data_IF_054860425584
#
_entry.id   IF_054860425584
#
_cell.length_a   1.000
_cell.length_b   1.000
_cell.length_c   1.000
_cell.angle_alpha   90.00
_cell.angle_beta   90.00
_cell.angle_gamma   90.00
#
_symmetry.space_group_name_H-M   'P 1'
#
loop_
_entity.id
_entity.type
_entity.pdbx_description
1 polymer ?
#
# COMPACT_ATOMS: atom_id res chain seq x y z
N UNK A 1 -21.92 -19.46 -52.80
CA UNK A 1 -23.57 -20.05 -52.92
C UNK A 1 -24.72 -18.48 -52.37
N UNK A 2 -25.02 -17.33 -52.65
CA UNK A 2 -25.80 -16.67 -51.58
C UNK A 2 -27.25 -17.03 -52.00
N UNK A 3 -27.97 -17.47 -50.73
CA UNK A 3 -29.47 -17.24 -50.50
C UNK A 3 -29.58 -16.48 -49.78
N UNK A 4 -30.73 -15.91 -50.57
CA UNK A 4 -31.49 -14.62 -50.49
C UNK A 4 -32.43 -14.64 -49.28
N UNK A 5 -32.62 -13.57 -48.23
CA UNK A 5 -33.50 -13.56 -46.84
C UNK A 5 -34.63 -12.74 -47.60
N UNK A 6 -35.95 -13.45 -47.96
CA UNK A 6 -37.26 -13.04 -48.46
C UNK A 6 -37.54 -12.18 -47.36
N UNK A 7 -37.86 -11.16 -47.23
CA UNK A 7 -39.01 -10.25 -46.33
C UNK A 7 -40.39 -10.56 -46.33
N UNK A 8 -40.75 -11.26 -45.27
CA UNK A 8 -42.38 -11.26 -45.15
C UNK A 8 -42.81 -10.42 -44.33
N UNK A 9 -43.73 -9.64 -44.39
CA UNK A 9 -44.02 -8.75 -43.28
C UNK A 9 -45.06 -9.38 -42.40
N UNK A 10 -45.39 -8.98 -41.21
CA UNK A 10 -46.19 -8.61 -40.64
C UNK A 10 -46.79 -9.98 -39.46
N UNK A 11 -45.90 -9.88 -38.61
CA UNK A 11 -46.59 -10.41 -37.37
C UNK A 11 -47.24 -9.97 -35.86
N UNK A 12 -48.40 -9.83 -35.79
CA UNK A 12 -49.02 -9.04 -34.86
C UNK A 12 -48.39 -9.30 -33.30
N UNK A 13 -47.29 -8.28 -32.70
CA UNK A 13 -47.22 -8.32 -32.06
C UNK A 13 -47.97 -7.84 -30.79
N UNK A 14 -47.97 -8.71 -29.63
CA UNK A 14 -49.12 -8.45 -28.69
C UNK A 14 -48.17 -7.38 -27.65
N UNK A 15 -49.25 -6.25 -27.68
CA UNK A 15 -48.78 -5.15 -26.90
C UNK A 15 -48.31 -4.59 -25.64
N UNK A 16 -48.60 -6.22 -25.06
CA UNK A 16 -48.68 -6.50 -23.70
C UNK A 16 -47.00 -6.86 -23.47
N UNK A 17 -46.10 -7.53 -24.50
CA UNK A 17 -44.77 -7.98 -24.57
C UNK A 17 -43.79 -6.96 -24.96
N UNK A 18 -44.30 -5.40 -25.18
CA UNK A 18 -43.47 -4.62 -25.45
C UNK A 18 -43.34 -3.25 -24.02
N UNK A 19 -44.00 -3.99 -22.98
CA UNK A 19 -43.95 -2.98 -22.00
C UNK A 19 -42.98 -3.44 -20.75
N UNK A 20 -41.81 -4.32 -21.31
CA UNK A 20 -41.01 -5.44 -20.50
C UNK A 20 -39.56 -5.48 -21.44
N UNK A 21 -39.77 -3.90 -22.21
CA UNK A 21 -38.58 -3.35 -22.85
C UNK A 21 -38.03 -2.88 -22.40
N UNK A 22 -37.10 -3.23 -21.46
CA UNK A 22 -36.06 -2.81 -20.56
C UNK A 22 -34.35 -2.28 -21.35
N UNK A 23 -34.30 -1.25 -21.39
CA UNK A 23 -33.41 -0.19 -22.05
C UNK A 23 -31.96 -1.30 -21.62
N UNK A 24 -31.03 -1.25 -22.70
CA UNK A 24 -30.41 -2.18 -22.40
C UNK A 24 -29.10 -1.65 -21.82
N UNK A 25 -29.15 -0.23 -22.06
CA UNK A 25 -28.60 0.83 -20.86
C UNK A 25 -28.72 0.48 -19.37
N UNK A 26 -29.95 0.52 -19.07
CA UNK A 26 -30.52 0.24 -17.39
C UNK A 26 -30.00 -0.81 -17.29
N UNK A 27 -29.91 -2.43 -17.84
CA UNK A 27 -29.59 -3.46 -18.03
C UNK A 27 -28.11 -3.83 -17.95
N UNK A 28 -27.20 -3.24 -18.35
CA UNK A 28 -26.22 -2.94 -18.34
C UNK A 28 -25.17 -2.00 -16.64
N UNK A 29 -26.58 -0.90 -16.17
CA UNK A 29 -26.05 -0.36 -15.26
C UNK A 29 -26.35 -0.96 -14.17
N UNK A 30 -27.65 -1.92 -13.95
CA UNK A 30 -27.48 -2.50 -12.61
C UNK A 30 -26.41 -3.75 -12.51
N UNK A 31 -26.20 -4.70 -13.89
CA UNK A 31 -25.75 -6.03 -14.16
C UNK A 31 -24.21 -5.29 -13.57
N UNK A 32 -23.71 -4.28 -13.70
CA UNK A 32 -22.74 -3.71 -13.77
C UNK A 32 -22.36 -3.63 -11.75
N UNK A 33 -23.28 -2.45 -11.41
CA UNK A 33 -23.74 -2.11 -9.83
C UNK A 33 -23.45 -3.58 -9.54
N UNK A 34 -24.36 -4.55 -9.56
CA UNK A 34 -24.36 -5.59 -8.85
C UNK A 34 -23.29 -6.41 -8.60
N UNK A 35 -22.23 -6.21 -10.04
CA UNK A 35 -20.82 -6.86 -10.35
C UNK A 35 -19.65 -5.85 -9.19
N UNK A 36 -20.13 -4.57 -9.34
CA UNK A 36 -18.99 -3.41 -8.59
C UNK A 36 -19.80 -3.95 -6.83
N UNK A 37 -20.75 -4.10 -6.73
CA UNK A 37 -20.86 -4.26 -5.61
C UNK A 37 -20.25 -5.74 -4.81
N UNK A 38 -20.65 -6.22 -5.84
CA UNK A 38 -20.28 -7.92 -5.08
C UNK A 38 -18.41 -7.80 -4.92
N UNK A 39 -17.76 -7.40 -5.84
CA UNK A 39 -16.48 -7.02 -6.04
C UNK A 39 -15.83 -6.54 -5.08
N UNK A 40 -16.31 -5.09 -4.43
CA UNK A 40 -16.14 -4.39 -3.21
C UNK A 40 -16.17 -5.02 -2.01
N UNK A 41 -17.38 -5.15 -1.91
CA UNK A 41 -17.82 -6.14 -0.54
C UNK A 41 -17.12 -7.15 0.24
N UNK A 42 -17.59 -8.40 -1.36
CA UNK A 42 -16.70 -9.45 -1.19
C UNK A 42 -15.54 -9.83 -1.63
N UNK A 43 -14.63 -9.17 -2.03
CA UNK A 43 -12.90 -9.27 -2.40
C UNK A 43 -12.23 -8.38 -1.89
N UNK A 44 -12.66 -7.00 -1.95
CA UNK A 44 -11.54 -5.81 -1.59
C UNK A 44 -11.54 -5.10 -0.75
N UNK A 45 -12.33 -4.83 -0.16
CA UNK A 45 -12.46 -4.08 0.91
C UNK A 45 -12.64 -5.15 2.30
N UNK A 46 -11.36 -4.83 3.43
CA UNK A 46 -11.96 -5.85 4.47
C UNK A 46 -13.01 -4.75 5.85
N UNK A 47 -13.91 -5.80 5.98
CA UNK A 47 -14.83 -5.50 7.45
C UNK A 47 -14.06 -4.67 8.35
N UNK A 48 -14.86 -3.88 8.78
CA UNK A 48 -14.10 -2.49 9.80
C UNK A 48 -13.78 -3.32 11.15
N UNK A 49 -14.44 -4.48 11.78
CA UNK A 49 -14.92 -4.99 12.98
C UNK A 49 -13.65 -6.00 13.08
N UNK A 50 -13.29 -6.63 12.11
CA UNK A 50 -12.53 -7.93 12.26
C UNK A 50 -11.09 -7.53 11.81
N UNK A 51 -11.10 -6.64 10.39
CA UNK A 51 -10.14 -6.02 9.53
C UNK A 51 -10.06 -7.49 8.47
N UNK A 52 -10.72 -8.43 8.21
CA UNK A 52 -11.14 -9.46 7.64
C UNK A 52 -11.66 -9.57 5.79
N UNK A 53 -10.87 -9.90 4.71
CA UNK A 53 -11.77 -10.06 3.75
C UNK A 53 -12.61 -11.61 4.10
N UNK A 54 -13.96 -11.74 3.36
CA UNK A 54 -14.46 -12.93 3.85
C UNK A 54 -13.66 -14.18 3.29
N UNK A 55 -12.74 -13.94 2.29
CA UNK A 55 -12.35 -15.61 2.16
C UNK A 55 -11.30 -15.85 3.41
N UNK A 56 -10.33 -14.74 3.89
CA UNK A 56 -9.72 -15.23 5.07
C UNK A 56 -10.35 -15.00 6.27
N UNK A 57 -11.62 -14.44 6.45
CA UNK A 57 -12.89 -15.27 8.00
C UNK A 57 -13.12 -16.06 7.58
N UNK A 58 -13.27 -16.72 6.18
CA UNK A 58 -13.98 -18.51 6.01
C UNK A 58 -12.73 -19.08 6.06
N UNK A 59 -11.60 -19.05 6.11
CA UNK A 59 -10.20 -19.65 6.10
C UNK A 59 -10.11 -20.18 7.82
N UNK A 60 -10.69 -19.06 8.57
CA UNK A 60 -9.89 -19.18 10.07
C UNK A 60 -11.10 -19.59 10.45
N UNK A 61 -12.43 -19.34 9.72
CA UNK A 61 -13.89 -20.37 10.32
C UNK A 61 -13.22 -22.11 9.98
N UNK A 62 -12.97 -22.10 9.08
CA UNK A 62 -13.04 -23.36 8.55
C UNK A 62 -11.94 -24.15 9.71
N UNK A 63 -10.70 -23.44 9.85
CA UNK A 63 -9.51 -23.79 10.86
C UNK A 63 -10.16 -24.03 11.85
N UNK A 64 -10.75 -23.48 12.03
CA UNK A 64 -11.67 -23.58 13.64
C UNK A 64 -11.99 -24.44 14.16
N UNK A 65 -13.40 -25.19 13.13
CA UNK A 65 -13.97 -26.13 13.27
C UNK A 65 -12.81 -27.85 12.94
N UNK A 66 -12.24 -27.66 12.26
CA UNK A 66 -11.28 -28.61 12.09
C UNK A 66 -10.08 -28.62 13.46
N UNK A 67 -10.00 -27.38 14.52
CA UNK A 67 -9.52 -27.57 15.45
C UNK A 67 -8.73 -28.57 16.73
N UNK A 68 -8.10 -29.25 16.44
CA UNK A 68 -7.51 -30.55 17.51
C UNK A 68 -6.33 -30.37 18.02
N UNK A 69 -6.05 -28.79 17.74
CA UNK A 69 -4.40 -28.78 18.44
C UNK A 69 -3.06 -29.30 17.46
N UNK A 70 -3.49 -29.81 16.36
CA UNK A 70 -2.40 -30.88 15.36
C UNK A 70 -2.11 -29.90 14.38
N UNK A 71 -1.46 -29.85 13.19
CA UNK A 71 -0.90 -29.39 12.04
C UNK A 71 -2.47 -29.87 11.54
N UNK A 72 -3.16 -29.23 10.10
CA UNK A 72 -3.70 -30.16 9.43
C UNK A 72 -3.20 -29.60 8.15
N UNK A 73 -3.04 -30.12 7.23
CA UNK A 73 -2.74 -30.58 5.92
C UNK A 73 -3.83 -28.72 5.46
N UNK A 74 -3.23 -27.61 4.30
CA UNK A 74 -3.46 -26.86 3.97
C UNK A 74 -4.38 -27.31 2.68
N UNK A 75 -4.30 -28.50 2.06
CA UNK A 75 -5.00 -28.92 1.30
C UNK A 75 -6.37 -29.33 1.65
N UNK A 76 -7.04 -30.04 3.16
CA UNK A 76 -7.89 -30.40 3.75
C UNK A 76 -8.75 -29.24 4.01
N UNK A 77 -7.81 -28.24 4.52
CA UNK A 77 -8.21 -26.71 4.83
C UNK A 77 -9.45 -26.21 4.00
N UNK A 78 -8.37 -25.97 2.53
CA UNK A 78 -8.77 -25.25 1.35
C UNK A 78 -9.96 -26.10 1.35
N UNK A 79 -10.00 -27.72 1.17
CA UNK A 79 -11.32 -28.43 0.91
C UNK A 79 -12.33 -28.22 1.54
N UNK A 80 -12.30 -27.50 3.10
CA UNK A 80 -13.34 -27.24 4.01
C UNK A 80 -13.89 -25.82 3.92
N UNK A 81 -13.17 -25.07 3.40
CA UNK A 81 -13.23 -23.59 3.44
C UNK A 81 -14.23 -23.15 1.88
N UNK A 82 -14.30 -24.89 1.12
CA UNK A 82 -15.01 -24.06 -0.31
C UNK A 82 -16.88 -24.79 0.34
N UNK A 83 -16.84 -25.33 1.38
CA UNK A 83 -18.44 -25.25 1.60
C UNK A 83 -18.95 -23.90 1.85
N UNK A 84 -17.83 -23.07 2.46
CA UNK A 84 -18.91 -21.63 2.80
C UNK A 84 -17.94 -20.53 1.45
N UNK A 85 -16.89 -20.90 1.10
CA UNK A 85 -16.23 -19.72 -0.57
C UNK A 85 -16.43 -20.76 -1.88
N UNK A 86 -17.70 -20.47 -2.44
CA UNK A 86 -17.97 -20.57 -3.73
C UNK A 86 -16.72 -20.60 -4.48
N UNK A 87 -15.89 -20.45 -4.98
CA UNK A 87 -14.42 -19.76 -5.64
C UNK A 87 -13.05 -20.56 -5.84
N UNK A 88 -12.53 -20.91 -6.74
CA UNK A 88 -11.22 -21.84 -7.12
C UNK A 88 -10.38 -22.07 -5.79
N UNK A 89 -9.71 -23.29 -5.35
CA UNK A 89 -8.92 -23.88 -4.68
C UNK A 89 -7.44 -23.12 -4.22
N UNK A 90 -7.39 -22.41 -5.82
CA UNK A 90 -5.84 -21.59 -5.85
C UNK A 90 -6.07 -20.30 -5.05
N UNK A 91 -7.04 -19.63 -5.10
CA UNK A 91 -7.76 -18.56 -4.97
C UNK A 91 -7.45 -18.43 -3.06
N UNK A 92 -8.37 -19.20 -2.83
CA UNK A 92 -8.59 -19.67 -1.06
C UNK A 92 -6.91 -20.45 -0.64
N UNK A 93 -6.04 -20.81 -1.37
CA UNK A 93 -4.86 -21.34 -1.16
C UNK A 93 -3.91 -19.94 -0.93
N UNK A 94 -3.69 -19.18 -1.75
CA UNK A 94 -3.16 -18.06 -2.02
C UNK A 94 -3.47 -17.13 -0.54
N UNK A 95 -4.90 -16.91 -0.70
CA UNK A 95 -5.10 -16.22 0.32
C UNK A 95 -4.62 -16.83 2.27
N UNK A 96 -4.61 -18.19 2.01
CA UNK A 96 -3.60 -18.96 3.11
C UNK A 96 -2.82 -18.69 3.03
N UNK A 97 -2.20 -18.66 1.93
CA UNK A 97 -0.67 -18.44 2.37
C UNK A 97 -0.04 -17.26 2.63
N UNK A 98 -0.72 -15.98 2.21
CA UNK A 98 -0.78 -14.62 2.75
C UNK A 98 -0.81 -14.42 4.21
N UNK A 99 -2.27 -14.94 4.90
CA UNK A 99 -2.06 -15.14 6.32
C UNK A 99 -1.03 -15.46 7.10
N UNK A 100 -0.48 -17.00 6.91
CA UNK A 100 0.47 -17.40 6.74
C UNK A 100 1.63 -17.00 7.07
N UNK A 101 1.63 -16.31 5.86
CA UNK A 101 3.47 -15.69 6.14
C UNK A 101 3.60 -14.59 6.74
N UNK A 102 2.15 -13.87 7.46
CA UNK A 102 2.36 -13.23 8.82
C UNK A 102 2.82 -13.49 9.67
N UNK A 103 2.92 -14.77 9.72
CA UNK A 103 3.47 -15.27 11.53
C UNK A 103 2.55 -14.72 12.52
N UNK A 104 1.00 -14.54 12.53
CA UNK A 104 0.10 -13.86 13.57
C UNK A 104 -0.68 -14.67 13.76
N UNK A 105 -1.64 -15.27 12.53
CA UNK A 105 -2.82 -16.32 13.21
C UNK A 105 -2.65 -17.67 12.57
N UNK A 106 -1.80 -17.67 11.60
CA UNK A 106 -1.66 -19.28 11.61
C UNK A 106 -0.37 -19.49 11.89
N UNK A 107 0.23 -20.98 12.97
CA UNK A 107 1.39 -21.46 12.81
C UNK A 107 1.33 -22.35 11.52
N UNK A 108 2.33 -21.95 10.99
CA UNK A 108 3.07 -22.87 9.49
C UNK A 108 4.25 -23.99 9.53
N UNK A 109 3.70 -24.66 8.55
CA UNK A 109 4.65 -26.17 8.91
C UNK A 109 5.20 -26.34 7.12
N UNK A 110 6.12 -26.64 6.76
CA UNK A 110 6.78 -26.61 5.52
C UNK A 110 7.45 -25.77 5.26
N UNK A 111 7.15 -25.63 3.51
CA UNK A 111 7.51 -23.98 2.68
C UNK A 111 6.34 -23.43 2.31
N UNK A 112 6.41 -22.24 3.11
CA UNK A 112 5.04 -21.60 2.98
C UNK A 112 5.85 -20.27 1.76
N UNK A 113 6.96 -20.59 1.28
CA UNK A 113 7.23 -19.34 0.36
C UNK A 113 7.88 -18.35 1.50
N UNK A 114 9.17 -17.06 1.09
CA UNK A 114 9.57 -16.40 1.62
C UNK A 114 9.38 -14.65 1.06
N UNK A 115 8.11 -13.66 1.36
CA UNK A 115 8.21 -12.57 0.74
C UNK A 115 9.17 -11.90 0.19
N UNK A 116 10.22 -11.89 1.05
CA UNK A 116 11.75 -11.49 0.99
C UNK A 116 12.58 -11.62 -0.39
N UNK A 117 12.56 -13.15 -0.38
CA UNK A 117 13.27 -13.31 -1.76
C UNK A 117 12.31 -13.53 -3.15
N UNK A 118 10.45 -13.60 -2.36
CA UNK A 118 9.75 -13.66 -3.50
C UNK A 118 9.73 -15.65 -3.89
N UNK A 119 10.25 -16.23 -3.38
CA UNK A 119 9.84 -17.47 -3.56
C UNK A 119 8.43 -18.07 -3.44
N UNK A 120 7.92 -18.90 -4.22
CA UNK A 120 6.94 -18.95 -3.86
C UNK A 120 6.18 -20.43 -3.31
N UNK A 121 5.61 -20.23 -2.41
CA UNK A 121 4.55 -21.38 -1.44
C UNK A 121 4.73 -22.90 -2.02
N UNK A 122 5.21 -23.80 -1.44
CA UNK A 122 5.31 -25.25 -1.79
C UNK A 122 3.38 -25.24 -2.25
N UNK A 123 3.21 -26.21 -2.87
CA UNK A 123 1.50 -26.82 -3.32
C UNK A 123 0.68 -27.27 -1.80
N UNK A 124 -0.38 -26.88 -1.91
CA UNK A 124 -1.02 -26.94 -0.31
C UNK A 124 -1.11 -28.64 0.29
N UNK A 125 -0.87 -29.19 -0.71
CA UNK A 125 -0.66 -30.99 -0.24
C UNK A 125 0.63 -31.14 0.45
N UNK A 126 1.72 -30.53 0.37
CA UNK A 126 2.89 -30.37 1.08
C UNK A 126 3.13 -29.51 2.35
N UNK A 127 2.20 -28.48 2.25
CA UNK A 127 1.98 -27.51 3.51
C UNK A 127 1.05 -28.22 4.84
N UNK A 128 1.54 -27.51 5.75
CA UNK A 128 0.51 -27.58 6.99
C UNK A 128 0.31 -26.44 7.51
N UNK A 129 -0.80 -26.53 8.41
CA UNK A 129 -1.62 -25.38 9.16
C UNK A 129 -1.74 -25.99 10.58
N UNK A 130 -1.58 -24.61 11.31
CA UNK A 130 -2.65 -24.54 12.36
C UNK A 130 -3.18 -23.42 12.74
N UNK A 131 -4.17 -23.35 13.79
CA UNK A 131 -4.41 -21.66 14.37
C UNK A 131 -3.12 -21.48 15.14
N UNK A 132 -2.64 -20.38 15.40
CA UNK A 132 -2.06 -20.07 16.57
C UNK A 132 -2.64 -19.75 17.76
N UNK A 133 -1.74 -20.19 18.82
CA UNK A 133 -1.95 -19.61 20.46
C UNK A 133 -2.92 -18.30 20.39
N UNK A 134 -2.44 -17.27 19.98
CA UNK A 134 -2.73 -15.93 19.63
C UNK A 134 -4.12 -15.54 19.05
N UNK A 135 -4.28 -16.46 17.82
CA UNK A 135 -5.65 -16.56 17.38
C UNK A 135 -6.93 -16.92 17.83
N UNK A 136 -6.77 -18.07 18.40
CA UNK A 136 -7.51 -19.02 19.60
C UNK A 136 -7.94 -17.81 20.78
N UNK A 137 -6.66 -17.21 21.16
CA UNK A 137 -7.48 -15.87 22.26
C UNK A 137 -8.13 -14.43 21.70
N UNK A 138 -7.69 -14.30 20.56
CA UNK A 138 -8.45 -12.94 20.27
C UNK A 138 -9.55 -12.95 19.17
N UNK A 139 -9.50 -14.13 18.40
CA UNK A 139 -10.50 -13.89 16.83
C UNK A 139 -11.81 -14.79 17.15
N UNK A 140 -11.48 -15.54 18.34
CA UNK A 140 -12.76 -16.51 18.24
C UNK A 140 -13.90 -16.14 19.68
N UNK A 141 -15.20 -16.22 19.52
CA UNK A 141 -15.54 -16.54 21.05
C UNK A 141 -17.32 -16.67 20.02
N UNK A 142 -17.84 -17.70 20.57
CA UNK A 142 -18.90 -18.38 20.23
C UNK A 142 -20.03 -17.59 20.20
N UNK A 143 -20.15 -16.97 21.99
CA UNK A 143 -21.16 -16.33 22.18
C UNK A 143 -21.58 -14.94 21.61
N UNK A 144 -20.56 -14.28 20.91
CA UNK A 144 -20.55 -12.85 21.05
C UNK A 144 -20.59 -13.04 18.84
N UNK A 145 -20.65 -14.21 17.89
CA UNK A 145 -20.21 -14.53 16.72
C UNK A 145 -22.12 -14.38 16.19
N UNK A 146 -22.43 -13.26 15.54
CA UNK A 146 -23.08 -13.14 14.81
C UNK A 146 -23.02 -14.63 13.69
N UNK A 147 -23.96 -15.20 13.13
CA UNK A 147 -23.84 -16.30 12.43
C UNK A 147 -24.96 -16.04 11.25
N UNK A 148 -24.44 -16.46 9.98
CA UNK A 148 -25.45 -16.52 8.79
C UNK A 148 -25.43 -17.51 8.46
N UNK A 149 -26.58 -17.83 7.35
CA UNK A 149 -26.62 -19.60 6.58
C UNK A 149 -25.41 -19.23 5.67
N UNK A 150 -24.47 -20.60 5.31
CA UNK A 150 -23.81 -20.80 3.76
C UNK A 150 -24.61 -20.48 2.24
N UNK A 151 -23.76 -20.26 1.33
CA UNK A 151 -24.54 -20.39 0.17
C UNK A 151 -25.42 -21.23 -0.02
N UNK A 152 -25.08 -22.10 0.27
CA UNK A 152 -25.92 -23.64 0.17
C UNK A 152 -26.72 -24.27 1.01
N UNK A 153 -27.09 -23.12 2.27
CA UNK A 153 -28.21 -23.02 3.51
C UNK A 153 -27.46 -24.78 4.29
N UNK A 154 -26.36 -25.56 4.33
CA UNK A 154 -26.34 -26.46 4.92
C UNK A 154 -25.46 -26.29 6.28
N UNK A 155 -24.50 -25.30 6.20
CA UNK A 155 -24.11 -24.63 7.20
C UNK A 155 -23.71 -23.26 7.76
N UNK A 156 -23.63 -23.17 8.86
CA UNK A 156 -23.48 -22.06 9.38
C UNK A 156 -22.17 -21.02 9.29
N UNK A 157 -21.87 -19.95 8.76
CA UNK A 157 -20.73 -18.91 8.48
C UNK A 157 -20.80 -17.58 9.52
N UNK A 158 -19.90 -17.40 10.46
CA UNK A 158 -19.89 -16.48 10.63
C UNK A 158 -19.61 -14.35 10.32
N UNK A 159 -20.90 -13.61 10.32
CA UNK A 159 -20.71 -12.94 9.33
C UNK A 159 -19.47 -11.71 9.73
N UNK A 160 -18.77 -11.58 10.86
CA UNK A 160 -17.92 -11.09 11.33
C UNK A 160 -17.21 -12.03 12.72
N UNK A 161 -15.56 -12.04 12.58
CA UNK A 161 -15.05 -12.34 13.65
C UNK A 161 -14.92 -11.34 15.00
N UNK A 162 -15.41 -11.78 16.46
CA UNK A 162 -15.26 -11.03 17.53
C UNK A 162 -13.65 -10.57 17.71
N UNK A 163 -13.03 -10.05 16.94
CA UNK A 163 -11.56 -9.85 17.11
C UNK A 163 -11.49 -8.80 17.92
N UNK A 164 -10.61 -9.37 19.52
CA UNK A 164 -10.44 -7.98 20.39
C UNK A 164 -9.16 -7.37 20.32
N UNK A 165 -8.58 -7.62 19.25
CA UNK A 165 -6.92 -7.29 18.93
C UNK A 165 -7.57 -6.36 17.54
N UNK A 166 -6.69 -4.50 17.27
CA UNK A 166 -6.54 -4.05 15.97
C UNK A 166 -6.15 -5.01 14.69
N UNK A 167 -6.43 -6.30 14.41
CA UNK A 167 -6.42 -7.13 13.58
C UNK A 167 -5.71 -6.42 11.93
N UNK A 168 -6.92 -5.24 11.54
CA UNK A 168 -6.32 -4.50 10.50
C UNK A 168 -5.36 -3.94 10.71
N UNK A 169 -5.36 -3.11 11.56
CA UNK A 169 -4.01 -2.25 11.33
C UNK A 169 -2.64 -3.69 11.27
N UNK A 170 -2.91 -4.29 12.20
CA UNK A 170 -1.60 -5.55 12.31
C UNK A 170 -1.22 -6.47 11.07
N UNK A 171 -1.89 -6.69 10.25
CA UNK A 171 -1.80 -7.24 9.09
C UNK A 171 -1.46 -6.40 8.14
N UNK A 172 -2.03 -5.13 7.85
CA UNK A 172 -2.72 -4.43 6.57
C UNK A 172 -3.32 -4.68 5.61
N UNK A 173 -4.16 -4.05 5.17
CA UNK A 173 -5.05 -4.68 4.06
C UNK A 173 -4.80 -3.83 2.64
N UNK A 174 -5.04 -4.49 1.43
CA UNK A 174 -4.53 -4.27 -0.14
C UNK A 174 -5.64 -4.79 -0.54
N UNK A 175 -6.44 -4.05 -1.24
CA UNK A 175 -7.79 -4.39 -2.39
C UNK A 175 -7.42 -3.30 -3.72
N UNK A 176 -7.94 -3.91 -4.72
CA UNK A 176 -8.34 -3.23 -5.86
C UNK A 176 -9.80 -3.59 -6.18
N UNK A 177 -11.01 -2.69 -6.15
CA UNK A 177 -12.23 -3.11 -6.62
C UNK A 177 -12.30 -1.84 -7.78
N UNK A 178 -13.64 -2.14 -8.37
CA UNK A 178 -14.06 -1.43 -9.51
C UNK A 178 -14.48 0.06 -9.04
N UNK A 179 -13.15 0.91 -9.62
CA UNK A 179 -13.28 2.52 -9.22
C UNK A 179 -12.56 2.85 -7.58
N UNK A 180 -11.96 1.61 -7.08
CA UNK A 180 -11.86 2.07 -5.58
C UNK A 180 -10.88 1.01 -5.42
N UNK A 181 -9.58 1.46 -4.70
CA UNK A 181 -8.19 1.35 -4.37
C UNK A 181 -8.21 1.31 -2.56
N UNK A 182 -7.69 0.33 -1.90
CA UNK A 182 -7.76 0.25 -0.67
C UNK A 182 -6.18 0.05 -0.40
N UNK A 183 -5.64 0.42 0.43
CA UNK A 183 -4.18 0.55 1.15
C UNK A 183 -4.09 1.10 2.18
N UNK A 184 -3.81 -0.43 2.97
CA UNK A 184 -3.65 0.52 4.68
C UNK A 184 -2.44 -0.66 5.07
N UNK A 185 -1.54 0.21 5.51
CA UNK A 185 -0.26 -0.03 6.06
C UNK A 185 0.28 -1.06 7.60
N UNK A 186 0.55 -1.74 7.37
CA UNK A 186 0.76 -2.75 8.80
C UNK A 186 1.51 -1.95 9.91
N UNK A 187 1.53 -2.50 11.29
CA UNK A 187 1.87 -1.26 12.12
C UNK A 187 2.43 -2.52 13.30
N UNK A 188 3.32 -1.63 14.11
CA UNK A 188 4.04 -2.64 15.02
C UNK A 188 2.66 -3.33 15.64
N UNK A 189 2.97 -4.95 16.10
CA UNK A 189 2.17 -5.72 17.29
C UNK A 189 2.05 -4.98 18.82
N UNK A 190 3.22 -4.26 19.08
CA UNK A 190 3.67 -3.75 20.77
C UNK A 190 3.04 -2.38 20.51
N UNK A 191 3.05 -1.45 19.30
CA UNK A 191 3.14 0.05 19.73
C UNK A 191 0.94 -0.45 19.46
N UNK A 192 0.66 -1.42 18.74
CA UNK A 192 -0.84 -1.81 18.49
C UNK A 192 -1.54 -1.51 20.21
N UNK A 193 -0.59 -2.26 20.56
CA UNK A 193 -1.37 -2.28 22.03
C UNK A 193 -0.95 -1.34 23.30
N UNK A 194 0.22 -0.46 23.34
CA UNK A 194 0.10 0.58 23.44
C UNK A 194 -0.52 1.95 23.13
N UNK A 195 -1.06 1.58 21.82
CA UNK A 195 -2.07 3.01 21.29
C UNK A 195 -3.00 2.22 21.88
N UNK A 196 -3.30 1.17 21.92
CA UNK A 196 -4.84 0.77 22.39
C UNK A 196 -4.76 1.20 23.80
N UNK A 197 -3.84 1.28 24.29
CA UNK A 197 -4.28 1.35 26.13
C UNK A 197 -3.92 2.62 26.09
N UNK A 198 -3.27 4.11 25.42
CA UNK A 198 -3.45 5.25 25.11
C UNK A 198 -4.85 6.19 24.76
N UNK A 199 -5.43 5.09 23.83
CA UNK A 199 -6.60 5.48 23.45
C UNK A 199 -7.46 5.33 24.76
N UNK A 200 -7.75 4.02 25.41
CA UNK A 200 -8.31 3.79 26.89
C UNK A 200 -7.95 4.63 27.77
N UNK A 201 -7.11 5.72 28.01
CA UNK A 201 -7.21 6.32 28.51
C UNK A 201 -7.19 7.82 28.05
N UNK A 202 -7.79 7.68 27.14
CA UNK A 202 -8.41 9.48 26.26
C UNK A 202 -7.25 10.27 25.26
N UNK A 203 -5.85 9.19 24.83
CA UNK A 203 -5.24 9.65 24.95
C UNK A 203 -5.36 9.77 22.93
N UNK A 204 -4.28 10.53 22.17
CA UNK A 204 -4.51 9.60 20.70
C UNK A 204 -3.18 9.37 20.42
N UNK A 205 -3.00 8.14 20.30
CA UNK A 205 -1.66 7.74 19.74
C UNK A 205 -0.97 8.15 18.55
N UNK A 206 0.20 8.43 18.52
CA UNK A 206 1.36 8.41 17.41
C UNK A 206 1.70 6.80 16.77
N UNK A 207 1.07 6.69 15.73
CA UNK A 207 1.35 5.44 15.38
C UNK A 207 1.99 5.33 13.71
N UNK A 208 3.26 4.65 13.56
CA UNK A 208 3.81 5.19 12.49
C UNK A 208 3.58 3.23 11.69
N UNK A 209 3.80 3.35 10.55
CA UNK A 209 3.89 2.17 10.06
C UNK A 209 4.84 1.38 10.40
N UNK A 210 4.98 -0.15 10.11
CA UNK A 210 6.00 -0.69 10.60
C UNK A 210 5.97 -2.44 9.48
N UNK A 211 7.02 -2.39 8.76
CA UNK A 211 7.26 -2.89 7.74
C UNK A 211 7.46 -4.40 8.23
N UNK A 212 7.02 -5.37 7.71
CA UNK A 212 7.28 -6.97 8.14
C UNK A 212 9.49 -7.81 7.52
N UNK A 213 9.52 -6.75 6.31
CA UNK A 213 10.80 -6.56 6.35
C UNK A 213 11.88 -6.21 6.42
N UNK A 214 11.60 -4.80 7.30
CA UNK A 214 12.24 -4.17 7.93
C UNK A 214 12.29 -3.15 7.05
N UNK A 215 13.72 -2.70 7.19
CA UNK A 215 14.20 -0.89 6.16
C UNK A 215 14.23 0.41 6.54
N UNK A 216 14.22 1.28 5.83
CA UNK A 216 14.22 2.48 6.01
C UNK A 216 13.23 3.29 5.53
N UNK A 217 12.57 3.83 6.55
CA UNK A 217 11.11 4.63 5.79
C UNK A 217 11.34 6.12 6.74
N UNK A 218 11.13 6.78 5.42
CA UNK A 218 11.00 8.48 6.14
C UNK A 218 9.60 8.60 5.84
N UNK A 219 9.05 9.11 7.36
CA UNK A 219 7.34 9.75 7.81
C UNK A 219 7.32 11.09 7.71
N UNK A 220 8.37 11.84 7.19
CA UNK A 220 8.28 13.07 7.23
C UNK A 220 6.98 14.01 6.79
N UNK A 221 6.32 13.79 5.95
CA UNK A 221 4.92 14.01 5.43
C UNK A 221 4.17 12.99 5.68
N UNK A 222 4.01 12.14 6.42
CA UNK A 222 3.01 11.17 7.31
C UNK A 222 2.45 12.14 7.83
N UNK A 223 1.16 12.70 7.67
CA UNK A 223 -0.11 13.25 8.28
C UNK A 223 -1.30 13.55 8.01
N UNK A 224 -2.00 12.67 9.49
CA UNK A 224 -2.89 12.51 9.85
C UNK A 224 -4.42 13.06 9.11
N UNK A 225 -5.27 12.15 7.99
CA UNK A 225 -6.20 12.32 8.02
C UNK A 225 -7.49 11.83 8.71
N UNK A 226 -7.64 13.03 9.93
CA UNK A 226 -8.39 13.38 10.55
C UNK A 226 -10.14 12.73 10.33
N UNK A 227 -10.48 11.41 10.38
CA UNK A 227 -12.11 11.18 10.46
C UNK A 227 -12.93 11.41 11.69
N UNK A 228 -13.88 12.16 11.73
CA UNK A 228 -14.52 13.11 12.41
C UNK A 228 -15.74 11.84 12.70
N UNK A 229 -15.41 11.46 14.12
CA UNK A 229 -16.46 10.18 14.82
C UNK A 229 -17.12 11.39 15.85
N UNK A 230 -18.21 11.62 16.33
CA UNK A 230 -18.57 12.02 17.37
C UNK A 230 -19.32 11.51 18.45
N UNK A 231 -18.68 11.75 19.90
CA UNK A 231 -18.81 10.61 20.91
C UNK A 231 -20.65 10.33 21.43
N UNK A 232 -21.44 10.50 20.61
CA UNK A 232 -22.84 10.04 21.11
C UNK A 232 -23.80 9.02 20.99
N UNK A 233 -23.45 8.50 19.99
CA UNK A 233 -24.04 7.05 19.57
C UNK A 233 -24.20 5.84 20.43
N UNK A 234 -23.54 5.68 21.43
CA UNK A 234 -23.65 4.49 22.56
C UNK A 234 -24.64 4.20 23.43
N UNK A 235 -25.86 5.30 23.47
CA UNK A 235 -27.01 5.24 24.28
C UNK A 235 -28.21 4.59 24.27
N UNK A 236 -28.25 3.80 23.20
CA UNK A 236 -29.64 3.32 23.33
C UNK A 236 -30.22 1.52 22.89
N UNK A 237 -28.73 0.81 23.68
CA UNK A 237 -29.33 -0.36 23.52
C UNK A 237 -28.99 -0.65 25.21
N UNK A 238 -29.99 -0.41 25.95
CA UNK A 238 -30.29 -1.52 26.86
C UNK A 238 -31.51 -1.37 27.69
N UNK A 239 -32.56 -2.12 27.94
CA UNK A 239 -33.32 -2.42 28.83
C UNK A 239 -34.62 -3.34 28.68
N UNK A 240 -34.67 -4.53 29.48
CA UNK A 240 -35.63 -4.54 30.02
C UNK A 240 -35.51 -6.14 31.28
N UNK A 241 -36.29 -6.04 32.21
CA UNK A 241 -36.34 -6.64 33.21
C UNK A 241 -36.93 -8.15 33.36
N UNK A 242 -36.05 -9.83 33.93
CA UNK A 242 -36.88 -10.54 33.91
C UNK A 242 -36.72 -10.91 35.08
N UNK A 243 -37.87 -11.54 36.13
CA UNK A 243 -38.10 -12.10 37.00
C UNK A 243 -37.57 -13.21 37.57
N UNK A 244 -37.72 -13.73 39.23
CA UNK A 244 -36.65 -14.70 40.23
C UNK A 244 -37.96 -15.65 40.43
N UNK A 245 -36.88 -16.82 40.29
CA UNK A 245 -37.56 -17.69 41.40
C UNK A 245 -36.17 -19.07 42.07
N UNK A 246 -36.64 -19.82 43.46
CA UNK A 246 -35.39 -19.78 44.21
C UNK A 246 -35.29 -21.21 44.09
N UNK A 247 -34.21 -22.05 44.59
CA UNK A 247 -33.87 -22.89 45.51
C UNK A 247 -34.33 -24.53 45.34
N UNK A 248 -33.03 -25.30 45.26
CA UNK A 248 -32.18 -26.02 46.45
C UNK A 248 -31.29 -26.85 45.95
N UNK A 249 -29.92 -26.84 46.50
CA UNK A 249 -29.39 -27.82 47.80
C UNK A 249 -28.19 -27.45 48.20
N UNK A 250 -27.79 -27.67 49.28
CA UNK A 250 -27.38 -26.36 50.40
C UNK A 250 -25.62 -27.00 51.04
N UNK A 251 -24.79 -27.81 50.04
CA UNK A 251 -23.56 -28.06 50.82
C UNK A 251 -22.44 -27.91 49.78
N UNK A 252 -22.56 -28.37 48.97
CA UNK A 252 -21.65 -28.07 47.72
C UNK A 252 -22.09 -26.55 46.71
N UNK A 253 -23.11 -26.50 46.85
CA UNK A 253 -23.19 -25.75 46.20
C UNK A 253 -23.17 -23.85 47.36
N UNK A 254 -22.78 -24.27 48.84
CA UNK A 254 -22.38 -23.19 49.34
C UNK A 254 -21.03 -22.58 49.08
N UNK A 255 -20.13 -24.05 48.86
CA UNK A 255 -18.71 -23.67 48.59
C UNK A 255 -18.57 -23.02 47.20
N UNK A 256 -19.37 -23.39 46.48
CA UNK A 256 -19.96 -23.05 44.53
C UNK A 256 -20.34 -21.76 45.00
N UNK A 257 -21.36 -21.36 45.65
CA UNK A 257 -21.54 -20.14 46.34
C UNK A 257 -20.99 -18.97 46.83
N UNK A 258 -20.28 -19.48 47.57
CA UNK A 258 -19.34 -18.37 48.45
C UNK A 258 -17.73 -18.10 47.11
N UNK A 259 -17.94 -19.48 46.38
CA UNK A 259 -16.82 -19.09 45.51
C UNK A 259 -17.27 -18.07 44.02
N UNK A 260 -18.80 -18.14 43.35
CA UNK A 260 -18.95 -17.69 42.59
C UNK A 260 -19.98 -16.58 42.86
N UNK A 261 -19.95 -16.13 44.62
CA UNK A 261 -20.07 -14.71 45.05
C UNK A 261 -19.11 -14.04 45.09
N UNK A 262 -17.54 -14.56 45.16
CA UNK A 262 -16.58 -13.75 45.00
C UNK A 262 -16.19 -13.07 43.59
N UNK A 263 -16.48 -14.35 42.40
CA UNK A 263 -16.46 -14.01 41.15
C UNK A 263 -17.31 -13.14 40.82
N UNK A 264 -18.55 -12.90 41.07
CA UNK A 264 -19.58 -12.07 40.99
C UNK A 264 -19.09 -10.70 41.69
N UNK A 265 -18.16 -10.88 42.48
CA UNK A 265 -17.97 -9.54 43.25
C UNK A 265 -16.84 -9.19 42.38
N UNK A 266 -16.22 -9.46 42.20
CA UNK A 266 -15.02 -9.26 40.92
C UNK A 266 -14.99 -8.68 39.65
N UNK A 267 -16.37 -9.73 39.10
CA UNK A 267 -16.89 -9.32 37.86
C UNK A 267 -17.91 -7.93 38.15
N UNK A 268 -18.26 -7.92 38.83
CA UNK A 268 -19.22 -6.46 39.32
C UNK A 268 -18.03 -5.42 39.43
N UNK A 269 -16.65 -5.26 40.20
CA UNK A 269 -15.96 -4.89 40.21
C UNK A 269 -15.28 -4.33 38.68
N UNK A 270 -15.35 -5.36 37.88
CA UNK A 270 -14.35 -5.41 36.43
C UNK A 270 -15.54 -4.33 35.50
N UNK A 271 -16.45 -4.88 36.27
CA UNK A 271 -17.76 -4.02 35.26
C UNK A 271 -17.60 -2.44 35.70
N UNK A 272 -17.59 -2.37 36.47
CA UNK A 272 -17.66 -0.47 37.05
C UNK A 272 -16.21 -0.02 36.50
N UNK A 273 -14.91 -0.99 36.08
CA UNK A 273 -13.67 -0.20 36.23
C UNK A 273 -13.33 -1.14 34.70
N UNK A 274 -13.92 -1.04 33.82
CA UNK A 274 -13.91 -1.49 32.40
C UNK A 274 -12.62 -1.14 31.96
N UNK A 275 -12.24 0.01 32.16
CA UNK A 275 -10.88 0.32 31.32
C UNK A 275 -9.61 -0.03 31.78
N UNK A 276 -9.71 -0.20 33.34
CA UNK A 276 -8.79 -0.52 34.02
C UNK A 276 -8.90 -2.51 33.64
N UNK A 277 -9.60 -2.81 33.49
CA UNK A 277 -9.99 -4.36 32.97
C UNK A 277 -8.99 -4.74 31.65
N UNK A 278 -9.69 -3.64 31.06
CA UNK A 278 -9.50 -3.66 29.23
C UNK A 278 -7.96 -3.42 29.49
N UNK A 279 -7.36 -2.21 29.84
CA UNK A 279 -6.01 -2.29 29.78
C UNK A 279 -4.81 -3.60 30.45
N UNK A 280 -5.55 -4.19 31.90
CA UNK A 280 -4.83 -4.91 31.93
C UNK A 280 -4.98 -6.06 31.36
N UNK A 281 -6.44 -6.49 30.64
CA UNK A 281 -6.22 -7.73 29.40
C UNK A 281 -5.49 -7.16 28.29
N UNK A 282 -4.61 -5.78 27.49
CA UNK A 282 -3.88 -5.26 26.50
C UNK A 282 -2.54 -5.86 27.10
N UNK A 283 -2.31 -5.61 28.54
CA UNK A 283 -0.48 -5.31 29.08
C UNK A 283 -0.51 -7.20 29.17
N UNK A 284 -1.61 -8.01 29.64
CA UNK A 284 -1.18 -9.62 30.09
C UNK A 284 -0.94 -9.97 28.05
N UNK A 285 -1.60 -9.67 26.91
CA UNK A 285 -1.41 -9.79 25.82
C UNK A 285 0.20 -9.61 25.35
N UNK A 286 0.58 -8.19 25.77
CA UNK A 286 1.68 -8.21 25.35
C UNK A 286 2.84 -8.97 26.25
N UNK A 287 2.45 -9.05 27.08
CA UNK A 287 3.38 -10.02 28.40
C UNK A 287 3.39 -11.44 27.36
N UNK A 288 2.14 -12.22 27.29
CA UNK A 288 2.11 -13.49 26.35
C UNK A 288 2.86 -13.02 25.08
N UNK A 289 2.82 -12.67 24.14
CA UNK A 289 2.81 -12.43 22.63
C UNK A 289 3.86 -11.64 22.56
N UNK A 290 3.88 -10.17 22.71
CA UNK A 290 5.12 -9.43 22.31
C UNK A 290 6.43 -9.85 22.37
N UNK A 291 6.93 -10.86 22.72
CA UNK A 291 8.47 -10.94 22.98
C UNK A 291 8.50 -11.45 21.16
N UNK A 292 9.70 -11.39 20.76
CA UNK A 292 10.54 -10.84 19.18
C UNK A 292 9.20 -10.63 18.55
N UNK A 293 8.58 -9.96 18.70
CA UNK A 293 7.77 -8.91 17.88
C UNK A 293 7.99 -6.89 17.48
N UNK A 294 9.19 -6.63 18.30
CA UNK A 294 9.86 -5.52 18.33
C UNK A 294 9.60 -4.87 16.92
N UNK A 295 9.80 -3.53 16.56
CA UNK A 295 9.49 -3.19 15.22
C UNK A 295 11.08 -3.52 14.48
N UNK A 296 10.90 -3.61 13.48
CA UNK A 296 11.73 -3.91 12.26
C UNK A 296 12.12 -2.76 11.76
N UNK A 297 11.00 -2.21 11.16
CA UNK A 297 11.37 -0.68 10.44
C UNK A 297 12.31 0.62 11.08
N UNK A 298 13.60 1.09 10.61
CA UNK A 298 13.93 2.00 11.27
C UNK A 298 13.69 3.27 10.43
N UNK A 299 13.34 4.64 11.43
CA UNK A 299 12.46 5.46 11.07
C UNK A 299 14.24 6.56 11.02
N UNK A 300 14.46 7.10 9.44
CA UNK A 300 15.06 8.21 8.84
C UNK A 300 14.60 8.61 8.28
N UNK A 301 15.11 10.39 8.31
CA UNK A 301 14.86 11.47 7.48
C UNK A 301 15.95 10.95 6.31
N UNK A 302 15.73 10.91 4.99
CA UNK A 302 15.93 11.12 4.21
C UNK A 302 16.75 12.24 3.76
N UNK A 303 17.87 12.79 3.90
CA UNK A 303 18.66 14.13 3.24
C UNK A 303 18.57 13.87 1.51
N UNK A 304 17.91 14.89 1.59
CA UNK A 304 17.58 15.37 0.15
C UNK A 304 18.76 15.77 -0.83
N UNK A 305 19.32 14.32 -1.46
CA UNK A 305 20.18 14.75 -2.33
C UNK A 305 20.24 15.20 -3.54
N UNK A 306 20.47 16.08 -3.41
CA UNK A 306 20.61 17.26 -4.46
C UNK A 306 21.44 16.37 -5.88
N UNK A 307 21.20 16.56 -6.99
CA UNK A 307 22.15 15.59 -8.11
C UNK A 307 23.18 16.28 -8.15
N UNK A 308 23.27 17.88 -8.40
CA UNK A 308 24.33 18.54 -8.51
C UNK A 308 25.70 18.19 -7.38
N UNK A 309 25.56 17.57 -6.51
CA UNK A 309 26.38 16.99 -5.10
C UNK A 309 26.90 15.68 -5.70
N UNK A 310 26.11 15.10 -6.34
CA UNK A 310 27.17 13.52 -6.31
C UNK A 310 27.43 13.49 -7.86
N UNK A 311 27.10 14.38 -8.81
CA UNK A 311 28.20 14.25 -9.93
C UNK A 311 29.32 14.39 -9.98
N UNK A 312 30.14 13.53 -10.17
CA UNK A 312 31.62 13.25 -10.40
C UNK A 312 31.87 14.07 -11.59
N UNK A 313 32.64 14.94 -10.96
CA UNK A 313 33.83 16.10 -11.95
C UNK A 313 34.46 15.26 -12.83
N UNK A 314 34.21 14.26 -13.37
CA UNK A 314 35.32 13.13 -14.52
C UNK A 314 35.58 14.14 -15.96
N UNK A 315 34.69 15.62 -16.70
CA UNK A 315 34.76 15.27 -17.58
C UNK A 315 35.65 16.59 -17.66
N UNK A 316 36.34 16.11 -18.72
CA UNK A 316 37.58 17.98 -19.03
C UNK A 316 37.01 18.74 -19.88
N UNK A 317 36.77 19.69 -19.82
CA UNK A 317 36.33 20.94 -20.55
C UNK A 317 37.56 21.56 -21.16
N UNK A 318 37.55 21.96 -22.74
CA UNK A 318 37.89 22.42 -23.13
C UNK A 318 37.76 23.84 -23.94
N UNK A 319 39.21 24.97 -24.14
CA UNK A 319 38.20 26.04 -25.50
C UNK A 319 39.26 26.17 -26.26
N UNK A 320 38.77 26.30 -27.53
CA UNK A 320 39.60 27.09 -28.81
C UNK A 320 39.43 28.48 -28.72
N UNK A 321 40.28 29.47 -27.94
CA UNK A 321 40.14 30.90 -28.16
C UNK A 321 40.03 31.59 -29.79
N UNK A 322 41.08 31.04 -30.55
CA UNK A 322 41.13 30.67 -31.73
C UNK A 322 39.74 31.03 -32.77
N UNK A 323 39.19 29.92 -32.34
CA UNK A 323 37.52 29.65 -33.40
C UNK A 323 36.58 29.83 -32.60
N UNK A 324 36.94 30.23 -31.24
CA UNK A 324 35.20 30.46 -29.97
C UNK A 324 34.42 29.42 -29.95
N UNK A 325 34.85 28.31 -29.98
CA UNK A 325 34.70 26.57 -29.34
C UNK A 325 34.59 26.54 -28.09
N UNK A 326 33.86 26.03 -27.19
CA UNK A 326 34.23 25.34 -26.05
C UNK A 326 33.48 23.71 -26.34
N UNK A 327 34.11 22.87 -25.46
CA UNK A 327 33.09 21.30 -25.79
C UNK A 327 33.79 20.42 -24.75
N UNK A 328 33.90 19.23 -24.52
CA UNK A 328 34.48 17.85 -24.24
C UNK A 328 35.25 17.19 -25.28
N UNK A 329 35.52 17.34 -26.50
CA UNK A 329 36.03 16.56 -28.15
C UNK A 329 37.24 17.51 -27.85
N UNK A 330 37.11 18.57 -27.54
CA UNK A 330 38.68 19.57 -27.99
C UNK A 330 39.87 19.12 -27.53
N UNK A 331 40.35 17.96 -27.25
CA UNK A 331 41.58 17.76 -26.67
C UNK A 331 42.59 17.66 -26.92
N UNK A 332 42.45 18.43 -28.06
CA UNK A 332 44.18 19.44 -28.38
C UNK A 332 44.37 21.13 -27.75
N UNK A 333 42.99 21.95 -27.74
CA UNK A 333 42.52 22.60 -27.26
C UNK A 333 43.42 23.33 -25.53
N UNK A 334 43.14 24.47 -24.97
CA UNK A 334 43.32 24.44 -24.14
C UNK A 334 42.30 24.25 -22.57
N UNK A 335 43.02 23.90 -22.13
CA UNK A 335 42.16 23.02 -20.62
C UNK A 335 41.65 24.35 -19.72
N UNK A 336 40.48 23.97 -19.31
CA UNK A 336 39.87 24.86 -18.10
C UNK A 336 40.09 24.45 -17.18
N UNK A 337 38.92 23.52 -16.98
CA UNK A 337 38.39 23.07 -15.91
C UNK A 337 37.85 21.26 -15.88
N UNK A 338 37.52 20.41 -14.99
CA UNK A 338 37.29 19.62 -14.64
C UNK A 338 35.43 19.96 -14.47
N UNK A 339 34.47 19.37 -15.11
CA UNK A 339 32.76 19.67 -15.01
C UNK A 339 32.22 17.96 -14.92
N UNK A 340 30.88 18.46 -14.26
CA UNK A 340 30.02 16.88 -14.49
C UNK A 340 28.97 17.48 -15.64
N UNK A 341 28.46 16.66 -16.16
CA UNK A 341 27.65 16.34 -17.16
C UNK A 341 26.53 17.24 -16.55
N UNK A 342 26.58 17.26 -15.30
CA UNK A 342 24.94 18.10 -15.25
C UNK A 342 25.44 19.95 -14.88
N UNK A 343 26.97 20.34 -14.77
CA UNK A 343 27.35 21.52 -14.20
C UNK A 343 27.01 22.47 -15.85
N UNK A 344 26.33 23.67 -15.56
CA UNK A 344 26.37 24.55 -16.37
C UNK A 344 26.98 25.36 -16.71
N UNK A 345 27.56 25.88 -17.37
CA UNK A 345 28.80 26.87 -17.99
C UNK A 345 28.13 28.31 -18.52
N UNK A 346 28.79 29.15 -17.81
CA UNK A 346 28.62 30.67 -18.17
C UNK A 346 29.54 31.04 -18.65
N UNK A 347 29.37 32.39 -20.15
CA UNK A 347 30.83 32.51 -20.92
C UNK A 347 30.34 34.31 -20.55
N UNK A 348 31.10 34.62 -20.13
CA UNK A 348 31.71 36.11 -20.49
C UNK A 348 31.44 36.55 -21.72
N UNK A 349 31.47 37.72 -22.60
CA UNK A 349 32.42 38.00 -23.49
C UNK A 349 32.34 39.75 -23.20
N UNK A 350 33.26 40.20 -23.09
CA UNK A 350 33.82 41.34 -22.45
C UNK A 350 33.76 42.73 -23.97
N UNK A 351 32.69 42.73 -24.04
CA UNK A 351 32.43 43.63 -25.26
C UNK A 351 32.08 45.32 -24.63
N UNK A 352 32.43 46.56 -24.89
CA UNK A 352 31.82 47.85 -24.13
C UNK A 352 30.59 48.09 -24.47
N UNK A 353 29.54 47.71 -23.32
CA UNK A 353 28.41 48.05 -23.49
C UNK A 353 27.16 47.03 -23.33
N UNK A 354 26.97 46.65 -22.29
CA UNK A 354 26.11 45.55 -22.21
C UNK A 354 26.62 44.07 -21.92
N UNK A 355 26.66 43.41 -20.44
CA UNK A 355 26.90 42.38 -19.94
C UNK A 355 26.37 41.33 -20.21
N UNK A 356 26.21 40.81 -21.67
CA UNK A 356 25.48 39.64 -22.13
C UNK A 356 25.82 38.52 -21.40
N UNK A 357 25.16 38.35 -20.43
CA UNK A 357 24.84 36.51 -19.46
C UNK A 357 24.40 35.25 -20.72
N UNK A 358 25.40 34.68 -22.01
CA UNK A 358 24.95 34.01 -22.64
C UNK A 358 24.89 32.44 -21.41
N UNK A 359 23.73 31.99 -21.41
CA UNK A 359 23.33 30.68 -20.18
C UNK A 359 23.48 29.81 -21.65
N UNK A 360 24.81 28.51 -21.41
CA UNK A 360 24.58 27.71 -22.16
C UNK A 360 24.01 26.41 -21.76
N UNK A 361 22.93 25.91 -22.20
CA UNK A 361 22.54 24.85 -21.78
C UNK A 361 22.77 23.68 -21.56
N UNK A 362 22.70 22.66 -20.88
CA UNK A 362 23.82 21.57 -19.88
C UNK A 362 24.35 20.82 -21.35
N UNK A 363 25.71 20.22 -21.12
CA UNK A 363 26.24 19.46 -21.83
C UNK A 363 25.92 18.02 -21.85
N UNK A 364 24.54 17.93 -22.67
CA UNK A 364 24.07 16.67 -23.47
C UNK A 364 25.35 15.73 -24.02
N UNK A 365 25.21 14.53 -23.56
CA UNK A 365 25.97 13.62 -24.76
C UNK A 365 25.12 12.94 -25.49
N UNK A 366 24.53 13.28 -26.69
CA UNK A 366 24.10 12.80 -27.58
C UNK A 366 24.57 11.50 -28.24
N UNK A 367 24.48 10.15 -27.32
CA UNK A 367 24.28 8.86 -27.95
C UNK A 367 23.34 8.45 -28.64
N UNK A 368 23.07 8.49 -29.94
CA UNK A 368 22.30 8.45 -31.14
C UNK A 368 22.13 9.11 -32.60
N UNK A 369 23.08 8.92 -33.12
CA UNK A 369 22.60 8.71 -35.07
C UNK A 369 23.64 8.88 -35.94
N UNK A 370 24.14 7.48 -36.26
CA UNK A 370 25.05 7.37 -38.12
C UNK A 370 26.43 7.93 -37.83
N UNK A 371 27.06 6.86 -38.53
CA UNK A 371 28.24 6.72 -39.19
C UNK A 371 28.50 7.33 -40.32
N UNK A 372 28.56 9.12 -39.80
CA UNK A 372 29.14 9.65 -41.18
C UNK A 372 30.20 11.08 -40.48
N UNK A 373 31.54 11.69 -40.87
CA UNK A 373 32.34 12.23 -40.66
C UNK A 373 32.46 13.12 -39.60
N UNK A 374 33.55 12.54 -38.93
CA UNK A 374 34.53 12.81 -37.54
C UNK A 374 34.43 14.23 -37.89
N UNK A 375 34.13 15.39 -37.45
CA UNK A 375 34.52 16.87 -37.27
C UNK A 375 32.86 17.38 -36.62
N UNK A 376 32.27 17.04 -35.50
CA UNK A 376 30.42 17.70 -34.70
C UNK A 376 30.86 17.38 -33.94
N UNK A 377 31.75 17.83 -32.73
CA UNK A 377 31.53 17.80 -30.81
C UNK A 377 32.23 19.15 -31.01
N UNK A 378 31.37 19.87 -31.36
CA UNK A 378 32.11 21.22 -31.21
C UNK A 378 30.72 22.12 -31.09
N UNK A 379 30.11 23.21 -30.23
CA UNK A 379 29.26 23.93 -30.30
C UNK A 379 29.55 25.35 -30.27
N UNK A 380 29.56 26.24 -31.96
CA UNK A 380 30.04 27.57 -31.73
C UNK A 380 29.48 28.61 -31.31
N UNK A 381 30.02 29.22 -30.65
CA UNK A 381 29.31 30.28 -29.84
C UNK A 381 28.45 31.27 -30.04
N UNK A 382 28.98 31.64 -31.64
CA UNK A 382 28.07 32.16 -32.46
C UNK A 382 26.86 31.57 -32.50
N UNK A 383 26.28 30.11 -31.83
CA UNK A 383 24.95 29.54 -32.59
C UNK A 383 24.56 29.81 -31.69
N UNK A 384 24.79 29.99 -30.55
CA UNK A 384 24.25 29.67 -28.86
C UNK A 384 23.76 31.07 -28.46
N UNK A 385 23.97 32.09 -29.74
CA UNK A 385 23.79 33.38 -29.43
C UNK A 385 21.99 33.67 -30.48
N UNK A 386 21.98 32.78 -31.17
CA UNK A 386 21.01 32.84 -32.33
C UNK A 386 19.73 32.59 -32.04
N UNK A 387 18.94 31.92 -30.70
CA UNK A 387 17.47 31.90 -30.48
C UNK A 387 16.89 32.89 -29.54
N UNK A 388 17.30 33.97 -29.79
CA UNK A 388 16.85 35.50 -29.42
C UNK A 388 17.12 36.57 -30.47
N UNK A 389 17.77 36.29 -31.71
CA UNK A 389 17.75 37.52 -32.76
C UNK A 389 16.92 37.22 -33.97
N UNK A 390 16.11 36.24 -34.22
CA UNK A 390 14.77 36.55 -34.81
C UNK A 390 13.92 37.50 -34.51
N UNK A 391 14.66 38.56 -34.79
CA UNK A 391 13.24 39.96 -34.67
C UNK A 391 13.56 41.35 -35.07
N UNK A 392 15.35 40.82 -36.07
CA UNK A 392 15.27 42.26 -37.09
C UNK A 392 15.90 41.80 -38.42
N UNK A 393 15.40 41.76 -39.58
CA UNK A 393 16.36 41.82 -40.96
C UNK A 393 17.19 42.40 -40.94
N UNK A 394 19.05 41.86 -41.16
CA UNK A 394 19.46 42.68 -42.81
C UNK A 394 20.49 41.43 -42.86
N UNK A 395 21.14 41.43 -43.92
CA UNK A 395 22.11 40.73 -44.30
C UNK A 395 23.36 41.67 -44.56
N UNK A 396 24.83 41.82 -44.37
CA UNK A 396 25.57 42.07 -45.00
C UNK A 396 26.66 41.68 -44.75
N UNK A 397 27.76 41.94 -45.82
CA UNK A 397 28.36 41.15 -45.94
C UNK A 397 30.19 41.51 -44.81
N UNK A 398 31.28 40.12 -45.50
CA UNK A 398 32.42 39.64 -44.86
C UNK A 398 33.13 40.77 -45.29
N UNK A 399 33.83 40.77 -43.93
CA UNK A 399 35.29 42.19 -44.47
C UNK A 399 36.22 41.23 -43.21
N UNK A 400 37.42 40.94 -44.29
CA UNK A 400 38.75 39.98 -43.44
C UNK A 400 39.51 40.47 -42.89
N UNK A 401 39.60 41.59 -41.94
CA UNK A 401 40.28 42.94 -41.64
C UNK A 401 40.48 42.59 -40.26
N UNK A 402 39.31 42.10 -39.49
CA UNK A 402 39.54 41.79 -38.09
C UNK A 402 39.90 40.77 -36.55
N UNK A 403 40.74 39.99 -37.88
CA UNK A 403 41.55 38.54 -37.41
C UNK A 403 42.60 39.14 -36.50
N UNK A 404 42.85 40.47 -35.79
CA UNK A 404 43.61 40.88 -35.04
C UNK A 404 43.57 41.37 -33.76
N UNK A 405 42.33 41.20 -33.08
CA UNK A 405 42.16 41.75 -32.21
C UNK A 405 41.45 40.61 -31.16
N UNK A 406 40.78 39.73 -31.08
CA UNK A 406 40.97 38.82 -30.80
C UNK A 406 41.06 37.73 -29.48
N UNK A 407 42.82 38.75 -28.95
CA UNK A 407 43.33 37.86 -28.02
C UNK A 407 43.11 37.60 -26.86
N UNK A 408 41.97 38.75 -26.72
CA UNK A 408 41.86 38.96 -24.72
C UNK A 408 40.01 38.91 -24.98
N UNK A 409 39.32 38.34 -24.54
CA UNK A 409 37.47 38.33 -24.56
C UNK A 409 36.85 37.66 -23.68
N UNK A 410 37.25 36.29 -22.73
CA UNK A 410 36.20 35.46 -22.32
C UNK A 410 36.79 35.18 -21.20
N UNK A 411 36.00 35.33 -19.69
CA UNK A 411 35.92 35.20 -18.08
C UNK A 411 35.08 33.81 -18.27
N UNK A 412 34.91 32.61 -17.90
CA UNK A 412 34.77 31.63 -17.40
C UNK A 412 34.43 31.93 -15.79
N UNK A 413 33.14 31.25 -15.58
CA UNK A 413 32.79 30.86 -13.66
C UNK A 413 32.22 29.87 -13.74
N UNK A 414 32.64 29.29 -13.18
CA UNK A 414 31.59 27.63 -12.61
C UNK A 414 30.65 28.02 -11.67
N UNK A 415 29.23 27.99 -11.72
CA UNK A 415 28.48 28.10 -10.74
C UNK A 415 28.30 26.57 -10.21
N UNK A 416 28.63 26.45 -8.65
CA UNK A 416 28.52 25.11 -7.82
C UNK A 416 26.82 24.96 -7.57
#
# INVERSE_FOLDING_TARGET
MSEEIENTEGENINPEALHNAVSLSGLYENWFLDYASYVILDRAVPHIHDGLKPVQRRILHSLKEMDDGRFNKAANVIGNTMKYHPHGDASIGDAMVQIGQKNLLIDTQGNWGDPITGDSAAAPRYIEARLSKFALDVVFNPDTTEWQSSYDGRNKEPVTLPVKFPLWLAQGADGIAVGLATKIMPHNFNELIDGSIEVLKGNRPDLLPDFQMGGMADFSNYNEVLSRNSPEDYKKLIDKPMSSITRFDLKKSDEQLLALETEIKEVNKNLKHLTDYAIAWFEKLKAKYGAGRERKTEIRAFDRVEAAKVALANVKLYMNREDGFIGTGLRKDEFICDCSDLDEIIVFKEDEEEDDEVIVDSAESNENDTEEAGLQQATPISKLARDLEEADGKEDAEDESSKKSLQKKYLLKRKI
#
